data_IF_644179240281
#
_entry.id   IF_644179240281
#
_cell.length_a   1.000
_cell.length_b   1.000
_cell.length_c   1.000
_cell.angle_alpha   90.00
_cell.angle_beta   90.00
_cell.angle_gamma   90.00
#
_symmetry.space_group_name_H-M   'P 1'
#
loop_
_entity.id
_entity.type
_entity.pdbx_description
1 polymer ?
#
# COMPACT_ATOMS: atom_id res chain seq x y z
N UNK A 1 21.75 -9.43 6.44
CA UNK A 1 21.03 -10.51 6.97
C UNK A 1 20.11 -9.35 7.76
N UNK A 2 20.36 -8.60 8.55
CA UNK A 2 19.07 -7.49 9.47
C UNK A 2 18.31 -6.88 8.25
N UNK A 3 19.50 -6.72 6.75
CA UNK A 3 18.65 -6.00 5.56
C UNK A 3 17.26 -6.98 5.38
N UNK A 4 17.41 -8.00 5.26
CA UNK A 4 16.22 -8.74 4.84
C UNK A 4 15.47 -8.46 5.55
N UNK A 5 15.72 -8.94 7.01
CA UNK A 5 14.24 -8.41 7.55
C UNK A 5 13.97 -7.43 8.06
N UNK A 6 14.28 -6.37 7.95
CA UNK A 6 13.95 -4.97 7.57
C UNK A 6 13.40 -5.13 7.06
N UNK A 7 13.17 -5.07 5.59
CA UNK A 7 12.78 -5.24 4.71
C UNK A 7 11.12 -5.88 4.47
N UNK A 8 11.13 -7.18 5.11
CA UNK A 8 10.17 -7.89 5.24
C UNK A 8 9.11 -6.83 5.86
N UNK A 9 9.81 -5.79 7.17
CA UNK A 9 8.37 -5.18 7.57
C UNK A 9 7.98 -4.08 7.43
N UNK A 10 8.28 -3.57 5.56
CA UNK A 10 8.17 -2.33 4.84
C UNK A 10 7.43 -3.19 4.10
N UNK A 11 6.80 -2.19 3.04
CA UNK A 11 5.55 -2.02 2.07
C UNK A 11 6.97 -2.93 0.95
N UNK A 12 5.90 -3.96 0.65
CA UNK A 12 6.90 -4.26 -1.00
C UNK A 12 6.75 -3.08 -2.02
N UNK A 13 6.99 -2.89 -2.88
CA UNK A 13 6.88 -2.34 -4.16
C UNK A 13 5.52 -1.76 -4.55
N UNK A 14 4.92 -3.38 -4.56
CA UNK A 14 3.79 -3.31 -4.92
C UNK A 14 2.52 -2.79 -4.02
N UNK A 15 2.62 -2.58 -2.80
CA UNK A 15 1.88 -2.39 -1.76
C UNK A 15 2.14 -0.50 -2.09
N UNK A 16 3.31 -0.74 -2.41
CA UNK A 16 3.63 1.27 -2.16
C UNK A 16 3.11 1.70 -3.56
N UNK A 17 2.28 1.19 -4.55
CA UNK A 17 1.89 1.48 -5.93
C UNK A 17 0.34 1.58 -5.80
N UNK A 18 0.07 0.48 -4.57
CA UNK A 18 -1.52 0.46 -4.46
C UNK A 18 -1.75 1.88 -3.61
N UNK A 19 -0.87 1.82 -2.49
CA UNK A 19 -1.52 3.01 -1.75
C UNK A 19 -0.98 4.64 -2.23
N UNK A 20 -0.26 4.52 -2.85
CA UNK A 20 0.06 5.40 -3.85
C UNK A 20 -1.49 6.12 -4.23
N UNK A 21 -1.56 5.11 -5.17
CA UNK A 21 -2.82 5.45 -6.25
C UNK A 21 -3.90 5.82 -5.45
N UNK A 22 -4.25 5.17 -4.53
CA UNK A 22 -5.25 5.08 -3.41
C UNK A 22 -5.30 6.65 -2.68
N UNK A 23 -3.77 6.95 -2.29
CA UNK A 23 -3.50 8.49 -1.77
C UNK A 23 -3.79 9.52 -2.78
N UNK A 24 -3.69 9.19 -4.48
CA UNK A 24 -4.54 9.83 -4.99
C UNK A 24 -5.72 10.26 -5.79
N UNK A 25 -6.61 9.22 -4.80
CA UNK A 25 -7.92 9.28 -5.33
C UNK A 25 -8.29 8.19 -5.59
N UNK A 26 -8.00 7.53 -6.51
CA UNK A 26 -8.24 6.20 -7.13
C UNK A 26 -8.81 5.08 -6.26
N UNK A 27 -9.99 5.05 -6.76
CA UNK A 27 -10.97 3.80 -6.39
C UNK A 27 -10.04 2.22 -6.45
N UNK A 28 -10.33 1.39 -5.46
CA UNK A 28 -10.01 0.14 -5.57
C UNK A 28 -9.61 -0.69 -7.37
N UNK A 29 -10.97 -0.30 -7.78
CA UNK A 29 -11.11 -0.81 -8.94
C UNK A 29 -10.28 -0.05 -10.61
N UNK A 30 -10.48 1.26 -9.77
CA UNK A 30 -9.26 1.96 -10.21
C UNK A 30 -7.82 1.78 -10.44
N UNK A 31 -7.31 1.20 -9.37
CA UNK A 31 -5.79 0.79 -9.00
C UNK A 31 -5.99 -0.40 -10.01
N UNK A 32 -6.92 -1.09 -9.87
CA UNK A 32 -6.40 -3.03 -10.56
C UNK A 32 -6.29 -2.47 -12.13
N UNK A 33 -6.89 -1.81 -12.34
CA UNK A 33 -7.11 -1.35 -13.69
C UNK A 33 -5.69 -0.76 -14.11
N UNK A 34 -4.90 0.09 -13.60
CA UNK A 34 -3.94 0.75 -13.77
C UNK A 34 -2.93 0.22 -13.32
N UNK A 35 -3.01 -0.91 -12.25
CA UNK A 35 -2.04 -1.75 -12.23
C UNK A 35 -1.81 -3.44 -13.51
N UNK A 36 -3.02 -3.53 -13.59
CA UNK A 36 -3.52 -4.92 -14.36
C UNK A 36 -3.19 -5.98 -13.99
N UNK A 37 -3.71 -5.60 -12.72
CA UNK A 37 -4.23 -7.01 -11.66
C UNK A 37 -5.54 -6.78 -11.50
N UNK A 38 -5.92 -8.09 -10.72
CA UNK A 38 -7.80 -8.48 -10.38
C UNK A 38 -7.52 -6.96 -9.11
N UNK A 39 -9.05 -7.04 -8.97
CA UNK A 39 -9.46 -6.55 -7.50
C UNK A 39 -9.15 -7.03 -6.20
N UNK A 40 -8.87 -8.50 -6.25
CA UNK A 40 -8.71 -9.25 -5.41
C UNK A 40 -7.63 -9.11 -5.21
N UNK A 41 -6.46 -8.68 -6.34
CA UNK A 41 -4.91 -8.68 -5.57
C UNK A 41 -5.06 -7.61 -5.14
N UNK A 42 -5.79 -6.40 -5.55
CA UNK A 42 -5.62 -4.91 -4.61
C UNK A 42 -5.88 -5.25 -3.47
N UNK A 43 -6.80 -6.05 -2.84
CA UNK A 43 -7.74 -5.91 -1.77
C UNK A 43 -7.04 -6.78 -0.89
N UNK A 44 -5.85 -8.31 -1.29
CA UNK A 44 -5.09 -8.32 -0.95
C UNK A 44 -3.65 -7.42 -0.60
N UNK A 45 -2.99 -6.53 -1.40
CA UNK A 45 -1.74 -5.71 -0.95
C UNK A 45 -2.17 -4.83 0.22
N UNK A 46 -3.98 -4.02 -0.50
CA UNK A 46 -4.05 -3.36 0.80
C UNK A 46 -4.05 -3.76 2.35
N UNK A 47 -4.81 -4.86 2.06
CA UNK A 47 -4.95 -5.80 3.39
C UNK A 47 -3.53 -6.47 4.37
N UNK A 48 -2.45 -6.37 3.59
CA UNK A 48 -0.92 -6.25 3.66
C UNK A 48 -1.07 -5.33 4.37
N UNK A 49 -0.73 -4.32 4.13
CA UNK A 49 -0.30 -2.73 4.00
C UNK A 49 -0.91 -2.66 5.38
N UNK A 50 -2.04 -2.88 5.69
CA UNK A 50 -2.89 -2.26 6.88
C UNK A 50 -2.47 -2.90 8.04
N UNK A 51 -1.80 -4.50 8.02
CA UNK A 51 -1.15 -4.83 8.41
C UNK A 51 0.30 -4.46 9.22
N UNK A 52 1.06 -4.46 8.22
CA UNK A 52 1.89 -4.25 8.38
C UNK A 52 2.63 -2.83 8.93
N UNK A 53 1.60 -1.60 8.91
CA UNK A 53 2.01 -0.49 9.21
C UNK A 53 0.72 -0.51 10.38
N UNK A 54 0.21 -1.68 10.92
CA UNK A 54 -0.76 -1.59 12.24
C UNK A 54 -1.19 -0.45 12.36
N UNK A 55 -1.81 -0.16 10.88
CA UNK A 55 -3.60 0.52 10.87
C UNK A 55 -4.68 -0.50 10.97
N UNK A 56 -5.77 0.70 11.44
CA UNK A 56 -7.18 0.48 11.59
C UNK A 56 -8.01 0.05 10.03
N UNK A 57 -7.51 0.95 9.51
CA UNK A 57 -8.51 1.02 8.52
C UNK A 57 -7.56 1.21 7.02
N UNK A 58 -7.82 1.45 6.05
CA UNK A 58 -6.65 1.03 4.55
C UNK A 58 -6.68 3.08 4.42
N UNK A 59 -7.69 3.88 4.97
CA UNK A 59 -7.19 5.60 4.91
C UNK A 59 -6.34 5.54 5.78
N UNK A 60 -6.47 4.75 7.14
CA UNK A 60 -5.08 5.10 8.14
C UNK A 60 -3.78 4.54 7.82
N UNK A 61 -4.12 3.13 6.71
CA UNK A 61 -2.77 2.95 6.29
C UNK A 61 -1.91 4.07 5.27
N UNK A 62 -3.10 4.56 4.66
CA UNK A 62 -2.18 5.32 3.59
C UNK A 62 -1.84 6.59 4.28
N UNK A 63 -2.79 6.70 4.95
CA UNK A 63 -1.94 8.63 6.19
C UNK A 63 -0.52 7.97 6.62
N UNK A 64 -0.22 6.96 7.05
CA UNK A 64 0.49 6.22 7.99
C UNK A 64 2.02 6.16 6.74
N UNK A 65 1.22 5.47 5.62
CA UNK A 65 2.25 5.60 4.77
C UNK A 65 3.35 6.95 4.65
N UNK A 66 2.32 7.89 4.25
CA UNK A 66 2.53 8.91 3.99
C UNK A 66 3.50 9.76 4.71
N UNK A 67 3.25 9.71 6.17
CA UNK A 67 3.60 10.06 7.32
C UNK A 67 5.20 10.08 7.70
N UNK A 68 5.47 8.16 7.10
CA UNK A 68 6.75 7.66 7.05
C UNK A 68 7.12 7.62 6.16
N UNK A 69 7.11 8.62 4.82
CA UNK A 69 7.34 8.54 3.84
C UNK A 69 7.79 7.29 3.12
N UNK A 70 6.75 6.62 3.16
CA UNK A 70 6.73 5.68 2.37
C UNK A 70 6.43 5.30 1.34
N UNK A 71 4.89 6.50 0.75
CA UNK A 71 4.50 6.76 -0.23
C UNK A 71 4.18 8.10 -0.16
N UNK A 72 4.40 8.50 -1.56
CA UNK A 72 4.10 10.20 -1.88
C UNK A 72 3.18 10.27 -2.49
N UNK A 73 2.28 11.58 -2.51
CA UNK A 73 1.19 12.11 -3.45
C UNK A 73 1.55 12.26 -4.57
N UNK A 74 2.87 13.01 -4.95
CA UNK A 74 3.56 13.64 -6.24
C UNK A 74 3.96 12.69 -6.85
#
# INVERSE_FOLDING_TARGET
MEAGVRRRRGLTPREREVLTLLARGYTGEEVARELAVSAETVRAHVRNSVTKLHARTRLQAVVIALQRGEISVE
#
